data_IF_170097709237
#
_entry.id   IF_170097709237
#
_cell.length_a   1.000
_cell.length_b   1.000
_cell.length_c   1.000
_cell.angle_alpha   90.00
_cell.angle_beta   90.00
_cell.angle_gamma   90.00
#
_symmetry.space_group_name_H-M   'P 1'
#
loop_
_entity.id
_entity.type
_entity.pdbx_description
1 polymer ?
#
# COMPACT_ATOMS: atom_id res chain seq x y z
N UNK A 1 13.55 18.17 3.56
CA UNK A 1 13.36 16.70 2.39
C UNK A 1 12.27 17.42 1.88
N UNK A 2 12.08 17.65 0.45
CA UNK A 2 10.54 17.39 -0.07
C UNK A 2 9.94 16.09 -0.74
N UNK A 3 8.88 15.97 -0.18
CA UNK A 3 8.02 15.39 -0.59
C UNK A 3 7.20 15.27 -1.15
N UNK A 4 6.55 13.89 -1.93
CA UNK A 4 4.88 14.51 -3.02
C UNK A 4 3.69 14.15 -2.41
N UNK A 5 3.96 13.78 -0.75
CA UNK A 5 2.55 13.59 -0.14
C UNK A 5 1.85 14.86 0.40
N UNK A 6 0.97 14.97 0.22
CA UNK A 6 -0.41 15.58 0.33
C UNK A 6 -0.76 15.70 1.71
N UNK A 7 -0.91 14.44 1.93
CA UNK A 7 -0.95 14.58 3.48
C UNK A 7 0.37 13.92 4.24
N UNK A 8 0.42 15.06 5.14
CA UNK A 8 2.14 14.99 6.01
C UNK A 8 1.80 14.18 6.92
N UNK A 9 0.58 13.41 7.37
CA UNK A 9 0.82 12.92 8.67
C UNK A 9 2.01 11.97 9.10
N UNK A 10 2.54 11.06 8.47
CA UNK A 10 3.31 10.35 8.62
C UNK A 10 4.88 11.06 8.73
N UNK A 11 5.05 11.80 7.77
CA UNK A 11 6.26 12.65 7.80
C UNK A 11 6.26 13.47 9.05
N UNK A 12 5.58 14.03 9.77
CA UNK A 12 5.22 15.16 11.16
C UNK A 12 5.07 14.44 11.95
N UNK A 13 5.00 12.97 12.08
CA UNK A 13 5.09 12.05 13.42
C UNK A 13 6.41 10.84 13.41
N UNK A 14 7.20 11.01 12.42
CA UNK A 14 8.58 10.41 12.32
C UNK A 14 9.14 10.88 13.56
N UNK A 15 9.84 9.64 14.51
CA UNK A 15 10.72 9.78 15.31
C UNK A 15 11.59 11.05 15.20
N UNK A 16 11.92 11.89 16.20
CA UNK A 16 13.31 12.92 16.45
C UNK A 16 14.39 12.05 15.53
N UNK A 17 15.13 13.24 14.90
CA UNK A 17 16.13 12.82 14.08
C UNK A 17 17.27 12.17 14.96
N UNK A 18 17.81 12.57 16.34
CA UNK A 18 18.39 11.42 17.09
C UNK A 18 18.04 10.14 17.28
N UNK A 19 16.93 9.58 16.99
CA UNK A 19 16.55 8.31 17.08
C UNK A 19 15.95 7.78 15.42
N UNK A 20 16.38 8.44 14.45
CA UNK A 20 16.36 7.47 13.38
C UNK A 20 17.93 7.42 12.83
N UNK A 21 17.80 5.87 11.85
CA UNK A 21 18.57 5.42 11.58
C UNK A 21 19.55 6.16 10.62
N UNK A 22 21.19 6.06 10.87
CA UNK A 22 21.37 6.50 9.60
C UNK A 22 21.79 5.80 8.15
N UNK A 23 21.59 6.34 7.21
CA UNK A 23 21.28 5.78 6.01
C UNK A 23 22.52 5.83 5.42
N UNK A 24 23.38 4.23 5.03
CA UNK A 24 24.48 4.32 4.86
C UNK A 24 24.34 4.09 3.03
N UNK A 25 24.01 4.76 2.31
CA UNK A 25 24.09 4.27 0.99
C UNK A 25 24.84 4.22 0.06
N UNK A 26 26.28 4.03 0.41
CA UNK A 26 27.60 4.20 -0.19
C UNK A 26 28.02 3.18 -1.57
N UNK A 27 26.91 2.26 -1.83
CA UNK A 27 27.18 1.56 -2.61
C UNK A 27 25.99 2.03 -4.10
N UNK A 28 26.67 1.76 -4.86
CA UNK A 28 26.17 2.08 -6.59
C UNK A 28 24.92 2.37 -6.75
N UNK A 29 24.46 0.74 -6.11
CA UNK A 29 22.75 0.45 -6.12
C UNK A 29 21.97 0.93 -5.41
N UNK A 30 22.58 1.49 -4.19
CA UNK A 30 21.26 2.49 -3.58
C UNK A 30 21.51 3.62 -3.57
N UNK A 31 22.23 4.03 -4.75
CA UNK A 31 22.15 5.62 -5.09
C UNK A 31 20.94 6.03 -5.29
N UNK A 32 19.50 6.04 -4.95
CA UNK A 32 18.50 6.25 -5.02
C UNK A 32 18.22 8.08 -5.40
N UNK A 33 17.02 7.90 -6.74
CA UNK A 33 16.86 9.43 -7.20
C UNK A 33 16.10 10.00 -5.94
N UNK A 34 16.02 11.82 -5.71
CA UNK A 34 15.20 11.98 -4.59
C UNK A 34 13.71 11.68 -5.31
N UNK A 35 13.56 11.67 -6.31
CA UNK A 35 12.11 11.39 -6.41
C UNK A 35 11.65 9.94 -7.06
N UNK A 36 11.24 9.09 -6.15
CA UNK A 36 11.08 7.52 -6.26
C UNK A 36 9.58 7.18 -5.88
N UNK A 37 8.90 6.81 -7.11
CA UNK A 37 7.69 5.69 -7.10
C UNK A 37 8.10 4.45 -7.10
N UNK A 38 8.12 3.53 -5.91
CA UNK A 38 8.68 2.12 -5.38
C UNK A 38 7.57 1.66 -6.38
N UNK A 39 6.38 1.05 -7.08
CA UNK A 39 5.82 0.59 -7.73
C UNK A 39 6.17 0.93 -9.38
N UNK A 40 6.51 2.25 -9.69
CA UNK A 40 6.88 2.46 -11.28
C UNK A 40 8.22 1.54 -10.89
N UNK A 41 8.84 2.05 -10.12
CA UNK A 41 10.67 1.24 -10.31
C UNK A 41 10.70 -0.58 -10.29
N UNK A 42 9.47 -0.87 -9.54
CA UNK A 42 9.39 -2.08 -8.82
C UNK A 42 8.67 -2.89 -9.79
N UNK A 43 7.73 -2.32 -10.57
CA UNK A 43 6.82 -3.07 -11.65
C UNK A 43 6.65 -2.51 -13.11
N UNK A 44 6.51 -1.04 -12.96
CA UNK A 44 6.22 -0.83 -14.56
C UNK A 44 7.63 -0.42 -15.15
N UNK A 45 8.78 -0.05 -14.52
CA UNK A 45 10.24 -0.58 -15.00
C UNK A 45 10.17 -1.79 -15.68
N UNK A 46 10.28 -3.10 -15.06
CA UNK A 46 10.08 -4.30 -15.62
C UNK A 46 8.82 -4.31 -17.58
N UNK A 47 7.96 -3.75 -17.22
CA UNK A 47 6.84 -3.92 -18.50
C UNK A 47 7.86 -2.87 -19.41
N UNK A 48 8.04 -1.70 -19.37
CA UNK A 48 8.59 -0.84 -20.05
C UNK A 48 10.14 -1.31 -20.43
N UNK A 49 10.67 -2.46 -19.99
CA UNK A 49 12.37 -2.70 -20.61
C UNK A 49 11.92 -4.34 -21.36
N UNK A 50 10.20 -4.55 -21.67
CA UNK A 50 9.86 -5.28 -22.63
C UNK A 50 10.04 -6.89 -21.68
N UNK A 51 9.83 -6.95 -20.16
CA UNK A 51 10.41 -8.16 -19.57
C UNK A 51 8.88 -8.11 -18.71
N UNK A 52 7.48 -7.52 -19.44
CA UNK A 52 6.07 -8.00 -18.87
C UNK A 52 5.57 -9.21 -19.12
N UNK A 53 5.83 -9.88 -20.13
CA UNK A 53 5.27 -11.74 -19.89
C UNK A 53 6.43 -12.44 -18.73
N UNK A 54 7.14 -12.13 -18.32
CA UNK A 54 7.93 -13.09 -17.17
C UNK A 54 6.99 -13.16 -16.04
N UNK A 55 6.47 -14.37 -15.65
CA UNK A 55 6.20 -14.75 -14.49
C UNK A 55 6.66 -13.38 -13.44
N UNK A 56 6.07 -13.14 -12.83
CA UNK A 56 6.30 -12.47 -11.37
C UNK A 56 5.74 -13.16 -9.97
N UNK A 57 4.22 -13.65 -10.06
CA UNK A 57 3.90 -14.27 -9.08
C UNK A 57 2.90 -15.50 -9.50
N UNK A 58 3.44 -16.54 -7.92
CA UNK A 58 3.60 -17.53 -8.49
C UNK A 58 2.91 -18.18 -7.07
N UNK A 59 1.53 -18.66 -7.32
CA UNK A 59 0.36 -18.91 -5.98
C UNK A 59 -0.48 -20.37 -6.81
N UNK A 60 -0.89 -21.21 -5.97
CA UNK A 60 -1.59 -22.47 -6.44
C UNK A 60 -2.88 -22.25 -7.20
N UNK A 61 -2.34 -22.71 -8.55
CA UNK A 61 -3.29 -22.31 -9.46
C UNK A 61 -3.19 -21.24 -10.31
N UNK A 62 -2.48 -20.05 -9.98
CA UNK A 62 -2.43 -18.72 -10.26
C UNK A 62 -1.18 -18.93 -10.36
N UNK A 63 -1.09 -18.07 -12.11
CA UNK A 63 0.66 -17.36 -12.37
C UNK A 63 0.25 -16.18 -13.09
N UNK A 64 0.61 -15.34 -12.24
CA UNK A 64 0.59 -13.59 -13.18
C UNK A 64 2.18 -13.05 -13.51
N UNK A 65 1.80 -12.78 -14.93
CA UNK A 65 2.90 -12.17 -15.24
C UNK A 65 3.46 -10.72 -15.03
N UNK A 66 4.33 -9.58 -15.18
CA UNK A 66 4.57 -8.91 -14.75
C UNK A 66 3.11 -7.67 -15.34
N UNK A 67 3.23 -7.48 -16.61
CA UNK A 67 2.33 -6.86 -17.27
C UNK A 67 0.71 -7.21 -16.98
N UNK A 68 0.25 -8.78 -16.25
CA UNK A 68 -0.86 -8.67 -15.65
C UNK A 68 -1.30 -8.19 -13.98
N UNK A 69 -0.48 -8.41 -13.80
CA UNK A 69 0.07 -7.59 -12.39
C UNK A 69 0.11 -6.39 -12.54
N UNK A 70 0.55 -5.39 -13.23
CA UNK A 70 0.98 -4.02 -13.75
C UNK A 70 -0.64 -3.62 -13.69
N UNK A 71 -1.29 -4.48 -14.65
CA UNK A 71 -2.77 -3.76 -15.27
C UNK A 71 -3.65 -3.90 -14.03
N UNK A 72 -3.80 -5.04 -12.88
CA UNK A 72 -4.46 -4.91 -11.78
C UNK A 72 -4.11 -4.12 -10.77
N UNK A 73 -2.57 -3.61 -10.72
CA UNK A 73 -2.24 -2.75 -9.60
C UNK A 73 -2.62 -1.44 -10.30
N UNK A 74 -3.21 -1.14 -11.76
CA UNK A 74 -3.52 0.18 -12.05
C UNK A 74 -5.05 0.18 -12.29
N UNK A 75 -5.99 -0.41 -12.35
CA UNK A 75 -7.04 -0.67 -12.30
C UNK A 75 -7.54 -0.73 -10.48
N UNK A 76 -6.89 -0.87 -9.98
CA UNK A 76 -7.00 -0.90 -8.08
C UNK A 76 -6.60 0.40 -8.21
N UNK A 77 -5.49 0.86 -8.53
CA UNK A 77 -4.70 2.50 -8.35
C UNK A 77 -5.65 3.70 -8.95
N UNK A 78 -6.52 3.25 -9.38
CA UNK A 78 -7.54 4.31 -10.38
C UNK A 78 -9.08 3.95 -9.50
N UNK A 79 -9.34 3.09 -8.62
CA UNK A 79 -10.35 2.91 -7.66
C UNK A 79 -10.02 3.77 -6.43
N UNK A 80 -8.72 3.63 -5.81
CA UNK A 80 -8.10 4.24 -5.09
C UNK A 80 -8.33 6.45 -5.37
N UNK A 81 -7.86 6.22 -6.47
CA UNK A 81 -8.13 7.69 -6.62
C UNK A 81 -9.43 8.48 -7.09
N UNK A 82 -10.14 7.90 -7.99
CA UNK A 82 -11.12 8.30 -8.45
C UNK A 82 -12.29 8.08 -7.78
N UNK A 83 -12.39 6.92 -7.27
CA UNK A 83 -14.11 6.56 -6.35
C UNK A 83 -13.86 6.84 -5.19
N UNK A 84 -12.04 6.62 -4.22
CA UNK A 84 -12.40 6.89 -3.18
C UNK A 84 -11.53 8.10 -2.32
N UNK A 85 -11.17 9.33 -3.35
CA UNK A 85 -10.41 10.24 -3.30
C UNK A 85 -9.21 10.16 -2.58
N UNK A 86 -9.13 8.73 -2.45
CA UNK A 86 -7.17 8.09 -1.97
C UNK A 86 -5.88 9.93 -2.34
N UNK A 87 -5.23 10.36 -2.14
CA UNK A 87 -4.53 11.18 -2.11
C UNK A 87 -3.06 10.70 -1.72
N UNK A 88 -1.93 11.31 -2.30
CA UNK A 88 -0.48 11.36 -2.07
C UNK A 88 -0.34 11.37 -0.58
N UNK A 89 -0.20 10.20 0.25
CA UNK A 89 0.52 10.50 1.81
C UNK A 89 -0.68 9.73 2.48
N UNK A 90 -2.09 9.22 2.09
CA UNK A 90 -2.51 8.49 2.78
C UNK A 90 -2.31 7.29 3.26
N UNK A 91 -3.16 7.02 4.83
CA UNK A 91 -2.86 5.59 4.86
C UNK A 91 -3.59 4.78 4.12
N UNK A 92 -3.91 3.14 3.57
CA UNK A 92 -4.77 2.91 3.60
C UNK A 92 -4.03 1.18 4.10
N UNK A 93 -5.34 1.28 4.93
CA UNK A 93 -5.67 -0.43 5.50
C UNK A 93 -5.01 -1.17 4.47
N UNK A 94 -4.62 -2.55 4.38
CA UNK A 94 -4.33 -3.63 3.41
C UNK A 94 -4.99 -4.65 4.82
N UNK A 95 -6.15 -5.34 4.44
CA UNK A 95 -6.70 -6.48 4.90
C UNK A 95 -6.97 -7.71 4.04
N UNK A 96 -5.84 -8.75 4.64
CA UNK A 96 -5.70 -9.21 3.10
C UNK A 96 -4.83 -10.98 3.68
N UNK A 97 -5.32 -12.21 3.17
CA UNK A 97 -4.15 -13.11 3.41
C UNK A 97 -2.99 -12.80 1.79
N UNK A 98 -2.07 -13.73 2.18
CA UNK A 98 -0.92 -13.88 1.14
C UNK A 98 -1.28 -14.32 0.11
N UNK A 99 -2.48 -13.52 -0.81
CA UNK A 99 -2.42 -14.24 -2.37
C UNK A 99 -2.21 -12.77 -3.00
N UNK A 100 -2.01 -13.42 -4.10
CA UNK A 100 -1.92 -12.43 -5.55
C UNK A 100 -2.64 -11.22 -5.59
N UNK A 101 -3.89 -10.75 -5.25
CA UNK A 101 -4.45 -9.99 -5.41
C UNK A 101 -3.79 -8.58 -3.99
N UNK A 102 -3.64 -9.48 -2.87
CA UNK A 102 -3.01 -8.47 -1.75
C UNK A 102 -1.81 -8.06 -2.18
N UNK A 103 -0.72 -8.42 -3.22
CA UNK A 103 0.22 -7.85 -3.61
C UNK A 103 -0.38 -6.48 -5.11
N UNK A 104 -1.29 -7.54 -5.47
CA UNK A 104 -1.93 -6.02 -6.63
C UNK A 104 -2.02 -4.86 -5.57
N UNK A 105 -3.04 -5.11 -4.59
CA UNK A 105 -3.14 -3.94 -4.10
C UNK A 105 -2.37 -3.30 -3.14
N UNK A 106 -1.15 -3.94 -3.08
CA UNK A 106 -0.19 -3.40 -2.38
C UNK A 106 0.67 -2.67 -3.49
N UNK A 107 0.65 -2.71 -4.46
CA UNK A 107 1.47 -2.56 -5.98
C UNK A 107 0.96 -0.35 -5.91
N UNK A 108 -0.54 -0.75 -5.95
CA UNK A 108 -1.70 0.11 -6.47
C UNK A 108 -1.52 1.54 -5.03
N UNK A 109 -0.97 0.78 -3.78
CA UNK A 109 -1.37 1.97 -3.10
C UNK A 109 -0.26 2.90 -3.23
N UNK A 110 1.31 1.97 -3.12
CA UNK A 110 2.49 2.76 -3.74
C UNK A 110 1.98 3.66 -4.73
N UNK A 111 1.48 3.14 -5.79
CA UNK A 111 1.30 3.94 -7.16
C UNK A 111 0.45 4.76 -6.79
N UNK A 112 -0.02 4.90 -6.13
CA UNK A 112 -0.91 6.70 -5.83
C UNK A 112 -0.08 7.68 -5.26
N UNK A 113 0.96 7.30 -4.47
CA UNK A 113 1.57 7.55 -3.45
C UNK A 113 1.15 7.56 -2.25
N UNK A 114 0.20 7.01 -1.74
CA UNK A 114 -0.68 6.52 -0.37
C UNK A 114 0.50 5.47 0.00
N UNK A 115 0.47 5.14 1.42
CA UNK A 115 1.34 4.43 2.29
C UNK A 115 0.38 2.82 3.23
N UNK A 116 0.78 2.34 2.03
CA UNK A 116 0.39 1.00 3.05
C UNK A 116 0.54 0.40 4.45
N UNK A 117 -0.90 0.30 4.96
CA UNK A 117 -0.87 -0.26 6.47
C UNK A 117 -1.20 -1.62 6.36
N UNK A 118 -0.32 -2.60 6.14
CA UNK A 118 -0.67 -4.22 6.16
C UNK A 118 -1.02 -4.60 7.69
N UNK A 119 -1.55 -5.35 7.28
CA UNK A 119 -2.74 -5.89 8.88
C UNK A 119 -2.93 -7.67 8.46
N UNK A 120 -2.44 -8.33 9.55
CA UNK A 120 -2.69 -9.62 9.82
C UNK A 120 -4.18 -10.27 9.62
N UNK A 121 -4.86 -11.36 9.42
CA UNK A 121 -6.02 -11.94 9.04
C UNK A 121 -6.30 -11.88 10.38
N UNK A 122 -5.52 -12.49 11.39
CA UNK A 122 -6.11 -13.09 12.32
C UNK A 122 -6.21 -11.61 13.42
N UNK A 123 -6.43 -10.33 12.83
CA UNK A 123 -6.46 -9.38 14.08
C UNK A 123 -8.17 -9.16 14.21
N UNK A 124 -8.39 -8.87 15.08
CA UNK A 124 -9.80 -8.54 15.93
C UNK A 124 -10.07 -7.05 15.55
N UNK A 125 -11.10 -7.01 15.93
CA UNK A 125 -12.02 -5.65 15.61
C UNK A 125 -11.39 -4.74 16.78
N UNK A 126 -10.60 -4.87 18.07
CA UNK A 126 -10.13 -4.08 19.04
C UNK A 126 -8.71 -3.88 18.14
N UNK A 127 -7.40 -4.94 17.97
CA UNK A 127 -6.19 -4.46 17.33
C UNK A 127 -6.53 -3.77 16.10
N UNK A 128 -7.53 -4.09 15.04
CA UNK A 128 -7.86 -2.97 13.87
C UNK A 128 -8.18 -1.99 14.49
N UNK A 129 -9.29 -1.43 15.51
CA UNK A 129 -9.23 -0.10 15.72
C UNK A 129 -8.60 0.87 16.41
N UNK A 130 -7.11 -0.44 17.07
CA UNK A 130 -5.87 0.50 17.29
C UNK A 130 -5.29 0.72 16.29
N UNK A 131 -4.97 0.60 15.50
CA UNK A 131 -4.34 0.25 14.50
C UNK A 131 -4.84 1.59 13.31
N UNK A 132 -6.02 1.47 12.80
CA UNK A 132 -6.52 2.97 12.53
C UNK A 132 -6.49 3.90 12.96
N UNK A 133 -6.89 4.11 14.00
CA UNK A 133 -6.37 5.52 15.26
C UNK A 133 -5.12 5.98 15.39
N UNK A 134 -4.13 5.09 15.06
CA UNK A 134 -2.73 5.43 15.56
C UNK A 134 -2.05 5.41 13.97
N UNK A 135 -2.51 4.99 13.06
CA UNK A 135 -1.94 5.28 11.51
C UNK A 135 -2.63 6.32 10.89
N UNK A 136 -4.29 6.48 11.37
CA UNK A 136 -4.87 7.66 11.22
C UNK A 136 -5.21 7.10 9.51
N UNK A 137 -5.16 5.29 9.58
CA UNK A 137 -6.06 5.15 7.89
C UNK A 137 -7.30 5.49 7.60
N UNK A 138 -7.34 6.53 6.81
CA UNK A 138 -9.00 6.59 6.43
C UNK A 138 -8.96 5.78 5.40
N UNK A 139 -8.47 4.69 4.66
CA UNK A 139 -8.99 3.90 3.75
C UNK A 139 -8.62 2.18 3.79
N UNK A 140 -9.43 1.91 3.39
CA UNK A 140 -9.44 0.40 3.43
C UNK A 140 -9.65 -0.58 2.20
N UNK A 141 -8.88 -1.43 1.77
CA UNK A 141 -8.95 -2.50 1.19
C UNK A 141 -8.78 -4.09 1.93
N UNK A 142 -9.74 -4.39 1.85
CA UNK A 142 -10.03 -5.85 2.28
C UNK A 142 -10.83 -6.89 1.49
N UNK A 143 -9.83 -8.29 1.94
CA UNK A 143 -10.46 -9.51 1.75
C UNK A 143 -11.84 -9.33 2.02
N UNK A 144 -13.36 -9.97 1.39
CA UNK A 144 -14.40 -10.05 1.50
C UNK A 144 -14.74 -11.23 2.52
N UNK A 145 -13.90 -12.13 3.18
CA UNK A 145 -13.95 -13.21 4.20
C UNK A 145 -13.34 -12.69 5.19
N UNK A 146 -12.63 -11.02 5.60
CA UNK A 146 -12.18 -10.84 6.59
C UNK A 146 -12.51 -9.36 7.05
N UNK A 147 -14.25 -8.75 6.25
CA UNK A 147 -14.29 -7.43 6.37
C UNK A 147 -15.71 -7.69 7.53
N UNK A 148 -16.21 -8.89 8.41
CA UNK A 148 -16.57 -8.29 9.40
C UNK A 148 -16.17 -7.69 10.48
N UNK A 149 -15.01 -8.23 11.08
CA UNK A 149 -14.41 -7.22 12.04
C UNK A 149 -13.73 -6.38 11.51
N UNK A 150 -13.21 -6.07 10.05
CA UNK A 150 -13.25 -4.59 9.65
C UNK A 150 -14.08 -3.83 9.77
N UNK A 151 -15.53 -3.79 9.57
CA UNK A 151 -16.56 -3.34 9.85
C UNK A 151 -16.54 -3.14 11.42
N UNK A 152 -16.65 -4.19 12.21
CA UNK A 152 -16.58 -3.56 13.86
C UNK A 152 -15.76 -2.56 14.48
N UNK A 153 -14.45 -2.82 13.80
CA UNK A 153 -13.51 -1.55 14.05
C UNK A 153 -13.63 -0.45 13.64
N UNK A 154 -14.33 -0.55 12.05
CA UNK A 154 -14.76 1.33 11.59
C UNK A 154 -15.93 1.93 12.55
N UNK A 155 -17.04 0.94 12.98
CA UNK A 155 -17.98 1.50 13.78
C UNK A 155 -17.40 2.34 15.23
N UNK A 156 -15.99 1.88 15.25
CA UNK A 156 -15.45 1.92 16.93
C UNK A 156 -14.05 3.49 16.45
N UNK A 157 -14.08 3.41 15.32
CA UNK A 157 -12.85 4.44 14.99
C UNK A 157 -13.21 4.84 13.68
N UNK A 158 -14.01 6.16 13.67
CA UNK A 158 -14.52 7.53 12.68
C UNK A 158 -13.65 7.78 12.27
N UNK A 159 -12.31 7.33 12.26
CA UNK A 159 -10.99 7.88 11.03
C UNK A 159 -11.03 7.27 9.75
N UNK A 160 -11.83 6.23 10.01
CA UNK A 160 -12.04 5.46 8.57
C UNK A 160 -12.92 5.33 7.93
N UNK A 161 -12.63 5.81 6.86
CA UNK A 161 -14.46 6.66 6.30
C UNK A 161 -14.56 5.62 5.19
N UNK A 162 -13.29 5.29 4.19
CA UNK A 162 -14.11 4.10 2.85
C UNK A 162 -13.28 2.56 2.62
N UNK A 163 -14.04 1.71 2.79
CA UNK A 163 -13.91 0.08 2.95
C UNK A 163 -14.40 -0.42 1.22
N UNK A 164 -12.99 -0.23 0.42
CA UNK A 164 -13.74 -1.72 -0.43
C UNK A 164 -13.21 -3.44 -0.37
N UNK A 165 -14.08 -4.10 -0.80
CA UNK A 165 -14.07 -5.53 -0.43
C UNK A 165 -13.91 -6.46 -2.13
#
# INVERSE_FOLDING_TARGET
MRSAHVDSFARDNLPPRELQPEFLFELPELRFPERLNCAAELLDRHVAEGRGDRACIRAPGISWTYAQLQEKANRIANVLVREMGVVPGNRVLLRAPNNPMAVACWFAVMKVGAIAVATMPLLRARELSTIIDKARATHALCEAALAEALREAAAASPVLREIRL
#
